data_IF_021813029992
#
_entry.id   IF_021813029992
#
_cell.length_a   1.000
_cell.length_b   1.000
_cell.length_c   1.000
_cell.angle_alpha   90.00
_cell.angle_beta   90.00
_cell.angle_gamma   90.00
#
_symmetry.space_group_name_H-M   'P 1'
#
loop_
_entity.id
_entity.type
_entity.pdbx_description
1 polymer ?
#
# COMPACT_ATOMS: atom_id res chain seq x y z
N UNK A 1 17.90 -8.36 -2.83
CA UNK A 1 17.73 -6.76 -2.42
C UNK A 1 16.63 -6.70 -1.46
N UNK A 2 16.71 -7.05 -0.07
CA UNK A 2 17.02 -6.40 0.88
C UNK A 2 15.41 -5.79 1.21
N UNK A 3 14.57 -6.12 2.06
CA UNK A 3 13.52 -5.96 2.50
C UNK A 3 13.64 -4.99 3.56
N UNK A 4 13.32 -3.45 2.41
CA UNK A 4 12.63 -2.43 3.42
C UNK A 4 11.37 -2.54 4.00
N UNK A 5 11.09 -3.26 4.93
CA UNK A 5 9.50 -3.67 4.72
C UNK A 5 8.90 -2.82 4.92
N UNK A 6 7.88 -2.26 3.83
CA UNK A 6 7.03 -1.28 4.08
C UNK A 6 6.13 -1.69 4.90
N UNK A 7 5.54 -2.83 5.45
CA UNK A 7 4.95 -3.61 6.52
C UNK A 7 5.64 -2.79 8.06
N UNK A 8 6.75 -3.02 8.42
CA UNK A 8 7.16 -2.63 9.46
C UNK A 8 7.82 -0.66 9.45
N UNK A 9 7.45 0.07 8.04
CA UNK A 9 6.60 1.16 8.37
C UNK A 9 5.79 1.42 8.86
N UNK A 10 4.84 0.79 8.01
CA UNK A 10 3.22 1.12 8.70
C UNK A 10 2.96 0.94 10.04
N UNK A 11 3.49 -0.59 10.74
CA UNK A 11 3.81 -0.80 11.68
C UNK A 11 4.31 0.32 12.76
N UNK A 12 5.71 0.60 12.03
CA UNK A 12 6.13 1.89 13.01
C UNK A 12 5.23 3.17 12.94
N UNK A 13 4.79 3.82 12.36
CA UNK A 13 3.72 4.20 11.66
C UNK A 13 2.53 4.05 12.85
N UNK A 14 2.34 3.16 13.23
CA UNK A 14 0.67 3.00 13.95
C UNK A 14 1.42 3.09 15.42
N UNK A 15 2.67 2.87 15.44
CA UNK A 15 2.86 2.55 17.00
C UNK A 15 3.51 3.92 17.72
N UNK A 16 3.55 4.59 16.94
CA UNK A 16 4.13 6.39 17.34
C UNK A 16 2.95 6.94 16.53
N UNK A 17 1.63 6.42 16.70
CA UNK A 17 0.66 7.11 16.36
C UNK A 17 -0.12 8.06 15.75
N UNK A 18 1.01 7.98 14.52
CA UNK A 18 0.95 8.87 13.06
C UNK A 18 -0.32 8.17 12.16
N UNK A 19 -0.73 6.99 11.90
CA UNK A 19 -1.78 6.11 11.37
C UNK A 19 -2.67 5.84 12.66
N UNK A 20 -3.96 5.41 12.10
CA UNK A 20 -4.72 4.54 13.00
C UNK A 20 -4.67 3.23 12.93
N UNK A 21 -4.45 2.31 13.99
CA UNK A 21 -4.61 0.52 13.28
C UNK A 21 -5.26 0.34 12.05
N UNK A 22 -6.64 0.99 12.19
CA UNK A 22 -7.26 0.48 11.06
C UNK A 22 -6.35 1.17 9.88
N UNK A 23 -5.82 2.10 9.39
CA UNK A 23 -5.32 2.43 8.33
C UNK A 23 -4.09 1.89 8.35
N UNK A 24 -3.20 1.27 8.96
CA UNK A 24 -2.17 0.24 8.98
C UNK A 24 -2.35 -0.66 8.65
N UNK A 25 -3.70 -1.82 9.00
CA UNK A 25 -4.38 -2.71 8.21
C UNK A 25 -4.61 -2.95 7.30
N UNK A 26 -5.49 -1.47 6.73
CA UNK A 26 -5.96 -1.09 5.37
C UNK A 26 -4.47 -1.19 4.58
N UNK A 27 -3.58 -0.21 4.23
CA UNK A 27 -2.50 -0.08 4.04
C UNK A 27 -1.54 -1.35 3.55
N UNK A 28 -1.31 -1.84 5.30
CA UNK A 28 -0.53 -3.48 4.87
C UNK A 28 -1.60 -4.53 3.72
N UNK A 29 -2.84 -4.66 3.91
CA UNK A 29 -3.73 -5.68 3.25
C UNK A 29 -3.51 -5.03 1.62
N UNK A 30 -3.47 -3.75 1.30
CA UNK A 30 -3.51 -3.17 0.07
C UNK A 30 -1.78 -3.48 -0.31
N UNK A 31 -0.51 -3.09 0.07
CA UNK A 31 0.34 -3.68 -0.39
C UNK A 31 0.47 -4.76 -0.29
N UNK A 32 0.09 -5.54 0.50
CA UNK A 32 -0.01 -7.69 0.02
C UNK A 32 -0.75 -7.59 -1.02
N UNK A 33 -2.01 -7.27 -1.39
CA UNK A 33 -2.63 -7.32 -2.92
C UNK A 33 -1.75 -6.95 -3.73
N UNK A 34 -0.97 -5.48 -4.04
CA UNK A 34 -0.69 -5.22 -5.24
C UNK A 34 0.60 -6.41 -5.35
N UNK A 35 1.34 -6.23 -4.06
CA UNK A 35 2.78 -7.38 -4.40
C UNK A 35 2.29 -9.00 -4.56
N UNK A 36 1.17 -9.05 -4.41
CA UNK A 36 0.99 -10.87 -4.86
C UNK A 36 0.06 -10.44 -6.34
N UNK A 37 -0.45 -9.36 -6.92
CA UNK A 37 -0.82 -9.16 -8.02
C UNK A 37 0.71 -8.73 -9.33
N UNK A 38 1.43 -8.02 -8.65
CA UNK A 38 2.61 -7.95 -9.49
C UNK A 38 3.42 -9.06 -9.10
N UNK A 39 3.74 -9.85 -8.57
CA UNK A 39 4.30 -11.32 -8.44
C UNK A 39 3.70 -12.54 -9.69
N UNK A 40 2.02 -12.28 -9.58
CA UNK A 40 1.78 -13.23 -10.63
C UNK A 40 1.88 -12.97 -12.19
N UNK A 41 1.66 -11.76 -12.33
CA UNK A 41 2.29 -11.12 -13.57
C UNK A 41 3.81 -11.35 -13.81
N UNK A 42 4.17 -11.17 -13.07
CA UNK A 42 5.83 -11.47 -13.41
C UNK A 42 5.82 -12.76 -13.80
N UNK A 43 5.46 -13.81 -13.25
CA UNK A 43 5.07 -15.20 -13.10
C UNK A 43 5.05 -15.31 -14.70
N UNK A 44 3.56 -14.86 -15.06
CA UNK A 44 3.04 -14.68 -16.61
C UNK A 44 4.14 -14.21 -17.53
N UNK A 45 5.34 -13.79 -17.13
CA UNK A 45 5.88 -12.42 -18.19
C UNK A 45 5.33 -11.78 -19.08
N UNK A 46 3.71 -11.40 -18.34
CA UNK A 46 3.33 -9.95 -18.46
C UNK A 46 3.47 -8.74 -17.69
N UNK A 47 3.59 -7.71 -18.63
CA UNK A 47 3.89 -6.68 -17.72
C UNK A 47 3.12 -6.33 -16.38
N UNK A 48 3.83 -5.48 -15.51
CA UNK A 48 3.35 -5.25 -14.10
C UNK A 48 2.37 -3.75 -14.41
N UNK A 49 1.16 -4.45 -15.37
CA UNK A 49 0.28 -3.44 -15.16
C UNK A 49 -1.00 -3.52 -15.53
N UNK A 50 -1.70 -3.18 -14.38
CA UNK A 50 -3.64 -3.43 -14.21
C UNK A 50 -3.99 -1.99 -14.67
N UNK A 51 -5.42 -2.82 -14.70
CA UNK A 51 -6.38 -1.51 -14.97
C UNK A 51 -6.33 -0.44 -13.66
N UNK A 52 -6.52 0.71 -13.92
CA UNK A 52 -7.02 1.58 -12.35
C UNK A 52 -7.84 1.35 -12.14
N UNK A 53 -8.93 0.67 -12.51
CA UNK A 53 -9.82 0.41 -12.25
C UNK A 53 -9.68 -0.86 -10.58
N UNK A 54 -9.45 -1.83 -11.15
CA UNK A 54 -8.81 -3.28 -10.08
C UNK A 54 -8.50 -2.62 -9.26
N UNK A 55 -7.97 -1.46 -8.76
CA UNK A 55 -7.15 -0.82 -7.20
C UNK A 55 -7.95 0.37 -6.80
N UNK A 56 -9.46 0.42 -7.35
CA UNK A 56 -9.90 1.64 -7.06
C UNK A 56 -10.00 2.30 -5.60
N UNK A 57 -10.55 1.15 -4.82
CA UNK A 57 -10.74 1.25 -3.71
C UNK A 57 -9.22 1.65 -2.87
N UNK A 58 -8.99 0.64 -2.95
CA UNK A 58 -6.94 0.76 -2.35
C UNK A 58 -6.36 2.10 -2.66
N UNK A 59 -6.53 2.32 -4.04
CA UNK A 59 -5.70 3.62 -3.93
C UNK A 59 -6.64 5.15 -3.19
N UNK A 60 -8.03 4.88 -3.61
CA UNK A 60 -8.91 6.26 -2.90
C UNK A 60 -8.10 6.62 -1.20
N UNK A 61 -8.01 5.35 -0.90
CA UNK A 61 -7.53 5.09 0.66
C UNK A 61 -6.39 4.93 1.16
N UNK A 62 -5.08 4.59 0.03
CA UNK A 62 -3.85 4.91 0.12
C UNK A 62 -3.60 6.85 -0.40
N UNK A 63 -4.21 7.32 -0.91
CA UNK A 63 -4.79 8.89 -1.18
C UNK A 63 -5.44 9.41 0.05
N UNK A 64 -6.00 9.23 0.43
CA UNK A 64 -7.03 10.17 1.20
C UNK A 64 -5.76 10.18 2.95
N UNK A 65 -5.50 8.84 3.18
CA UNK A 65 -4.23 8.83 4.54
C UNK A 65 -2.96 9.38 3.69
N UNK A 66 -2.32 9.18 2.88
CA UNK A 66 -1.25 10.18 2.17
C UNK A 66 -1.54 11.44 2.24
N UNK A 67 -2.87 12.01 1.68
CA UNK A 67 -3.26 13.49 1.76
C UNK A 67 -3.48 14.32 3.37
N UNK A 68 -3.52 13.50 4.35
CA UNK A 68 -3.81 13.41 5.75
C UNK A 68 -2.68 13.63 6.45
N UNK A 69 -1.67 13.11 5.52
CA UNK A 69 -0.25 12.54 6.64
C UNK A 69 0.36 13.61 5.79
N UNK A 70 0.41 14.25 4.62
CA UNK A 70 1.53 15.14 4.03
C UNK A 70 0.92 16.06 2.65
N UNK A 71 -0.17 16.11 2.81
CA UNK A 71 -0.94 17.43 1.74
C UNK A 71 -0.99 18.65 2.44
N UNK A 72 0.09 19.01 3.63
CA UNK A 72 0.38 20.36 4.03
C UNK A 72 0.84 21.33 2.97
N UNK A 73 0.19 21.99 2.03
CA UNK A 73 0.44 23.25 1.07
C UNK A 73 -1.01 23.32 0.39
#
# INVERSE_FOLDING_TARGET
TRWSDNIRILECLEEAGVISSEDAEFLTRAYKNYRSVGHRLQLQQLPVVVSAAEFAIEREQVSAVWQRLLGSS
#
